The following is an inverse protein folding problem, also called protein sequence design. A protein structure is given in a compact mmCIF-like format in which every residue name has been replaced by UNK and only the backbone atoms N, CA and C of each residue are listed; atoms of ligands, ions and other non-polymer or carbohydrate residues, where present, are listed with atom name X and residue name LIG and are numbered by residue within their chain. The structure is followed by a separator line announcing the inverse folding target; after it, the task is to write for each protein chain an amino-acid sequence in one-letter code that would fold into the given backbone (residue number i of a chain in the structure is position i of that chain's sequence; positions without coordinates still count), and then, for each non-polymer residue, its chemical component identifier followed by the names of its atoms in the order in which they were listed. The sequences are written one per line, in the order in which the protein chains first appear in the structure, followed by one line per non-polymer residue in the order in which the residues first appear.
data_IF_264040110753
#
_entry.id   IF_264040110753
#
_cell.length_a   1.000
_cell.length_b   1.000
_cell.length_c   1.000
_cell.angle_alpha   90.00
_cell.angle_beta   90.00
_cell.angle_gamma   90.00
#
_symmetry.space_group_name_H-M   'P 1'
#
loop_
_entity.id
_entity.type
_entity.pdbx_description
1 polymer ?
#
# COMPACT_ATOMS: atom_id res chain seq x y z
N UNK A 1 19.08 -5.87 8.87
CA UNK A 1 18.33 -5.28 9.00
C UNK A 1 16.94 -6.12 8.74
N UNK A 2 15.68 -5.90 9.96
CA UNK A 2 14.33 -6.53 9.72
C UNK A 2 13.79 -6.43 8.58
N UNK A 3 13.17 -6.73 7.15
CA UNK A 3 12.56 -6.46 5.83
C UNK A 3 10.89 -6.55 6.75
N UNK A 4 10.23 -5.91 6.40
CA UNK A 4 8.66 -5.57 6.59
C UNK A 4 8.13 -6.70 6.35
N UNK A 5 8.28 -7.18 5.41
CA UNK A 5 7.52 -8.72 4.87
C UNK A 5 7.84 -9.83 5.97
N UNK A 6 8.66 -9.63 6.59
CA UNK A 6 9.73 -10.79 7.65
C UNK A 6 8.30 -10.29 8.95
N UNK A 7 8.13 -8.88 9.12
CA UNK A 7 6.80 -9.20 10.22
C UNK A 7 5.78 -9.57 10.27
N UNK A 8 5.07 -9.68 9.24
CA UNK A 8 3.71 -10.38 8.43
C UNK A 8 4.11 -11.62 8.48
N UNK A 9 5.07 -12.34 7.99
CA UNK A 9 5.48 -13.99 7.60
C UNK A 9 5.62 -14.07 9.27
N UNK A 10 6.09 -13.45 10.44
CA UNK A 10 6.09 -14.40 11.33
C UNK A 10 4.87 -13.82 11.93
N UNK A 11 3.93 -12.98 12.27
CA UNK A 11 3.19 -12.78 13.20
C UNK A 11 1.85 -14.47 12.66
N UNK A 12 1.68 -14.20 11.26
CA UNK A 12 1.27 -15.50 10.47
C UNK A 12 2.06 -16.64 11.00
N UNK A 13 2.59 -16.97 11.04
CA UNK A 13 3.15 -18.34 11.54
C UNK A 13 2.97 -18.48 12.88
N UNK A 14 3.39 -17.24 13.76
CA UNK A 14 3.00 -17.62 15.35
C UNK A 14 1.76 -17.50 16.25
N UNK A 15 0.89 -16.82 15.06
CA UNK A 15 -0.46 -16.68 15.40
C UNK A 15 -1.64 -16.25 14.31
N UNK A 16 -1.61 -17.67 13.30
CA UNK A 16 -2.34 -17.11 12.02
C UNK A 16 -3.31 -17.07 12.59
N UNK A 17 -4.59 -17.38 13.68
CA UNK A 17 -6.12 -16.63 14.08
C UNK A 17 -5.82 -15.58 14.68
N UNK A 18 -4.86 -15.00 15.31
CA UNK A 18 -4.78 -13.55 15.60
C UNK A 18 -5.58 -12.50 14.67
N UNK A 19 -6.05 -11.67 15.33
CA UNK A 19 -6.95 -10.45 14.53
C UNK A 19 -5.51 -9.40 13.88
N UNK A 20 -5.18 -9.28 12.81
CA UNK A 20 -4.50 -8.31 12.62
C UNK A 20 -4.67 -6.86 12.49
N UNK A 21 -5.91 -6.79 11.92
CA UNK A 21 -7.26 -5.38 11.68
C UNK A 21 -8.27 -5.73 11.94
N UNK A 22 -8.67 -4.38 12.80
CA UNK A 22 -10.39 -4.47 12.57
C UNK A 22 -10.63 -2.95 11.91
N UNK A 23 -12.11 -3.18 11.07
CA UNK A 23 -12.61 -2.08 10.39
C UNK A 23 -13.77 -1.90 10.37
N UNK A 24 -14.54 -1.34 10.54
CA UNK A 24 -16.09 -0.67 10.39
C UNK A 24 -16.36 -2.55 10.91
N UNK A 25 -15.87 -2.92 11.76
CA UNK A 25 -16.53 -4.08 12.12
C UNK A 25 -16.22 -5.55 11.61
N UNK A 26 -15.04 -5.15 10.67
CA UNK A 26 -14.83 -6.57 9.68
C UNK A 26 -13.73 -6.63 10.05
N UNK A 27 -13.19 -7.81 10.79
CA UNK A 27 -11.60 -8.55 11.43
C UNK A 27 -11.18 -9.45 10.27
N UNK A 28 -9.68 -9.33 10.20
CA UNK A 28 -9.17 -9.91 9.44
C UNK A 28 -7.88 -10.63 10.07
N UNK A 29 -7.92 -12.04 10.15
CA UNK A 29 -6.82 -12.58 10.58
C UNK A 29 -5.36 -12.37 10.14
N UNK A 30 -4.07 -12.81 10.79
CA UNK A 30 -2.62 -12.40 10.32
C UNK A 30 -2.14 -13.35 9.17
N UNK A 31 -3.24 -15.10 9.28
CA UNK A 31 -3.27 -15.33 7.74
C UNK A 31 -3.36 -15.20 6.75
N UNK A 32 -5.07 -14.52 6.81
CA UNK A 32 -5.35 -13.48 5.72
C UNK A 32 -4.64 -12.08 5.42
N UNK A 33 -4.44 -11.58 6.12
CA UNK A 33 -3.14 -10.42 6.00
C UNK A 33 -2.27 -10.82 5.36
N UNK A 34 -1.57 -11.62 5.47
CA UNK A 34 -0.47 -12.04 4.74
C UNK A 34 -0.69 -12.69 2.94
N UNK A 35 -1.51 -13.59 2.84
CA UNK A 35 -2.40 -13.71 1.85
C UNK A 35 -2.26 -12.64 0.87
N UNK A 36 -3.42 -11.43 1.17
CA UNK A 36 -3.77 -10.36 0.53
C UNK A 36 -2.58 -9.50 0.72
N UNK A 37 -1.58 -9.05 1.11
CA UNK A 37 -0.26 -8.25 0.96
C UNK A 37 0.20 -9.04 -0.07
N UNK A 38 0.47 -10.72 -0.45
CA UNK A 38 1.38 -11.18 -0.99
C UNK A 38 0.29 -10.91 -2.70
N UNK A 39 -0.73 -10.99 -2.22
CA UNK A 39 -1.32 -11.21 -3.78
C UNK A 39 -1.40 -9.56 -4.32
N UNK A 40 -1.49 -8.72 -3.66
CA UNK A 40 -1.07 -7.31 -4.00
C UNK A 40 0.35 -7.10 -4.31
N UNK A 41 1.28 -7.32 -3.40
CA UNK A 41 2.38 -6.86 -4.18
C UNK A 41 2.72 -7.74 -5.40
N UNK A 42 2.13 -9.36 -5.60
CA UNK A 42 2.46 -9.83 -6.95
C UNK A 42 2.06 -8.89 -8.23
N UNK A 43 0.94 -8.84 -7.46
CA UNK A 43 -0.26 -7.75 -8.94
C UNK A 43 0.74 -6.37 -9.51
N UNK A 44 1.36 -6.24 -8.15
CA UNK A 44 2.29 -4.54 -8.18
C UNK A 44 3.54 -4.99 -9.12
N UNK A 45 4.23 -6.56 -8.97
CA UNK A 45 5.34 -6.78 -9.84
C UNK A 45 5.20 -7.02 -11.24
N UNK A 46 3.43 -6.84 -11.84
CA UNK A 46 3.28 -6.77 -12.72
C UNK A 46 3.06 -5.71 -13.82
N UNK A 47 3.32 -4.93 -12.67
CA UNK A 47 2.66 -3.28 -13.22
C UNK A 47 4.13 -2.93 -14.32
N UNK A 48 5.42 -3.79 -14.44
CA UNK A 48 6.53 -2.89 -15.38
C UNK A 48 7.30 -1.67 -14.66
N UNK A 49 7.29 -2.11 -13.45
CA UNK A 49 8.38 -1.16 -12.54
C UNK A 49 9.11 -1.63 -12.26
N UNK A 50 10.42 -1.08 -11.71
CA UNK A 50 11.65 -1.57 -11.54
C UNK A 50 11.23 -1.86 -9.92
N UNK A 51 12.43 -2.46 -9.19
CA UNK A 51 12.97 -2.52 -8.24
C UNK A 51 13.51 -1.24 -7.49
N UNK A 52 13.36 -0.95 -6.30
CA UNK A 52 13.22 0.59 -5.69
C UNK A 52 12.55 1.68 -6.23
N UNK A 53 11.81 1.34 -7.12
CA UNK A 53 10.46 2.65 -7.90
C UNK A 53 9.95 3.04 -6.50
N UNK A 54 9.09 4.24 -6.83
CA UNK A 54 8.26 4.44 -6.23
C UNK A 54 6.55 4.64 -5.87
N UNK A 55 5.96 3.95 -5.11
CA UNK A 55 4.41 3.80 -5.32
C UNK A 55 3.89 4.69 -4.33
N UNK A 56 2.95 5.51 -5.13
CA UNK A 56 2.22 6.40 -4.35
C UNK A 56 1.29 5.55 -3.55
N UNK A 57 0.44 5.76 -2.65
CA UNK A 57 -0.66 5.87 -2.21
C UNK A 57 -1.62 7.12 -1.52
N UNK A 58 -2.70 6.98 -1.78
CA UNK A 58 -3.85 7.89 -2.26
C UNK A 58 -4.83 7.24 -1.34
N UNK A 59 -5.51 7.17 -0.05
CA UNK A 59 -6.53 6.84 0.23
C UNK A 59 -6.61 7.04 1.74
N UNK A 60 -7.73 7.08 2.67
CA UNK A 60 -8.33 7.06 3.70
C UNK A 60 -8.14 5.85 4.30
N UNK A 61 -7.27 6.35 5.80
CA UNK A 61 -7.08 5.03 6.79
C UNK A 61 -8.10 4.16 6.52
N UNK A 62 -7.50 2.52 6.16
CA UNK A 62 -8.80 1.55 6.31
C UNK A 62 -7.79 0.64 5.98
N UNK A 63 -8.22 -0.73 6.21
CA UNK A 63 -7.73 -1.54 5.86
C UNK A 63 -6.98 -2.13 4.50
N UNK A 64 -7.44 -1.19 3.60
CA UNK A 64 -6.64 -1.54 2.46
C UNK A 64 -5.30 -1.30 2.60
N UNK A 65 -5.39 0.23 2.75
CA UNK A 65 -4.20 0.97 3.42
C UNK A 65 -3.52 0.43 3.67
N UNK A 66 -4.12 -0.04 5.23
CA UNK A 66 -2.79 -0.78 6.19
C UNK A 66 -1.88 -2.13 4.88
N UNK A 67 -2.84 -2.71 4.20
CA UNK A 67 -2.17 -4.04 3.76
C UNK A 67 -1.30 -3.09 2.53
N UNK A 68 -1.41 -2.20 2.03
CA UNK A 68 -0.71 -1.44 0.66
C UNK A 68 0.91 -1.02 1.50
N UNK A 69 0.50 -0.75 2.70
CA UNK A 69 1.92 -0.33 3.30
C UNK A 69 3.32 -1.18 3.20
N UNK A 70 2.41 -2.20 3.76
CA UNK A 70 3.48 -3.28 3.43
C UNK A 70 3.97 -3.81 2.49
N UNK A 71 2.48 -3.91 1.15
CA UNK A 71 2.57 -4.93 0.39
C UNK A 71 3.56 -4.18 -0.80
N UNK A 72 3.76 -3.02 -0.95
CA UNK A 72 5.02 -2.04 -1.44
C UNK A 72 6.43 -2.48 -1.23
N UNK A 73 6.33 -2.46 0.46
CA UNK A 73 8.39 -2.64 0.01
C UNK A 73 8.14 -4.56 -0.13
N UNK A 74 6.95 -4.70 0.29
CA UNK A 74 7.28 -6.48 -0.39
C UNK A 74 7.49 -6.87 -1.64
N UNK A 75 6.82 -6.19 -2.50
CA UNK A 75 7.01 -6.26 -4.20
C UNK A 75 8.52 -5.58 -4.63
N UNK A 76 9.26 -5.19 -3.73
CA UNK A 76 10.80 -4.28 -4.07
C UNK A 76 10.48 -2.94 -4.26
N UNK A 77 9.23 -2.27 -4.04
CA UNK A 77 9.21 -0.82 -4.13
C UNK A 77 9.07 0.16 -3.06
N UNK A 78 9.20 1.05 -2.96
CA UNK A 78 9.21 2.08 -1.92
C UNK A 78 7.59 2.78 -1.71
N UNK A 79 7.49 2.93 -0.82
CA UNK A 79 5.90 3.88 -0.25
C UNK A 79 6.03 5.39 -0.57
N UNK A 80 5.34 6.14 -1.32
CA UNK A 80 5.30 7.02 -1.22
C UNK A 80 3.52 7.63 -0.84
N UNK A 81 3.56 7.97 0.66
CA UNK A 81 2.34 7.93 1.02
C UNK A 81 1.29 9.61 0.85
N UNK A 82 0.27 9.88 -0.20
CA UNK A 82 0.36 11.33 -0.57
C UNK A 82 -1.23 11.88 0.56
N UNK A 83 -0.83 13.03 0.79
CA UNK A 83 -1.89 13.80 1.66
C UNK A 83 -3.39 13.98 0.67
N UNK A 84 -4.36 13.34 1.89
CA UNK A 84 -5.48 12.96 1.47
C UNK A 84 -6.42 14.92 1.56
N UNK A 85 -5.51 15.24 2.02
CA UNK A 85 -6.08 16.89 2.19
C UNK A 85 -6.02 17.31 1.40
N UNK A 86 -4.97 17.39 0.66
CA UNK A 86 -3.71 17.86 -0.23
C UNK A 86 -4.63 18.46 -1.36
N UNK A 87 -4.14 19.49 -2.07
CA UNK A 87 -5.19 19.75 -3.39
C UNK A 87 -4.38 18.92 -4.66
N UNK A 88 -4.63 18.68 -5.57
CA UNK A 88 -4.40 18.44 -6.67
C UNK A 88 -2.66 18.71 -7.25
N UNK A 89 -2.27 20.58 -7.55
CA UNK A 89 -1.41 20.54 -7.08
C UNK A 89 -0.14 20.38 -6.12
N UNK A 90 -0.85 20.02 -5.05
CA UNK A 90 0.27 19.96 -4.05
C UNK A 90 0.88 18.39 -4.26
N UNK A 91 -0.20 17.50 -4.33
CA UNK A 91 0.07 16.18 -4.97
C UNK A 91 0.83 15.67 -6.05
N UNK A 92 0.95 16.33 -7.00
CA UNK A 92 1.64 16.51 -8.04
C UNK A 92 2.67 16.93 -7.87
N UNK A 93 3.17 18.02 -7.23
CA UNK A 93 4.13 18.46 -6.75
C UNK A 93 4.93 16.93 -5.62
N UNK A 94 4.46 16.86 -5.53
CA UNK A 94 4.65 15.23 -4.16
C UNK A 94 5.58 14.41 -5.47
N UNK A 95 4.49 13.40 -5.91
CA UNK A 95 4.73 12.83 -7.06
C UNK A 95 5.87 12.71 -7.80
N UNK A 96 6.34 14.30 -8.48
CA UNK A 96 7.40 14.53 -9.30
C UNK A 96 8.70 14.70 -8.45
N UNK A 97 8.04 15.61 -7.32
CA UNK A 97 9.33 15.19 -6.51
C UNK A 97 10.25 14.03 -5.76
N UNK A 98 9.23 12.79 -5.45
CA UNK A 98 9.91 11.76 -5.32
C UNK A 98 10.12 10.51 -6.11
N UNK A 99 9.63 11.06 -7.69
CA UNK A 99 10.16 10.05 -8.28
C UNK A 99 8.79 9.04 -8.27
N UNK A 100 7.73 9.27 -7.93
CA UNK A 100 7.00 8.42 -8.18
C UNK A 100 6.23 7.60 -9.26
N UNK A 101 5.78 6.49 -9.77
CA UNK A 101 5.78 6.16 -10.90
C UNK A 101 4.25 5.35 -10.99
N UNK A 102 3.59 4.77 -9.76
CA UNK A 102 2.54 4.34 -9.83
C UNK A 102 2.03 5.13 -8.91
N UNK A 103 0.30 4.94 -8.77
CA UNK A 103 -0.35 5.46 -7.54
C UNK A 103 -1.65 4.39 -6.93
N UNK A 104 -1.58 3.90 -6.22
CA UNK A 104 -2.67 3.02 -5.98
C UNK A 104 -3.21 3.94 -4.53
N UNK A 105 -4.84 3.98 -5.06
CA UNK A 105 -6.04 5.06 -4.89
C UNK A 105 -7.22 4.14 -4.55
N UNK A 106 -7.97 4.56 -3.38
CA UNK A 106 -9.79 4.59 -2.86
C UNK A 106 -10.10 5.20 -3.90
N UNK A 107 -11.36 4.33 -4.63
CA UNK A 107 -12.28 5.18 -5.35
C UNK A 107 -12.55 6.36 -5.41
N UNK A 108 -12.85 7.00 -4.06
CA UNK A 108 -13.47 8.11 -3.48
C UNK A 108 -12.33 9.48 -4.23
N UNK A 109 -11.08 8.74 -4.67
CA UNK A 109 -10.31 9.72 -4.67
C UNK A 109 -10.30 9.39 -6.56
N UNK A 110 -10.58 8.74 -7.17
CA UNK A 110 -10.87 8.50 -8.63
C UNK A 110 -10.20 9.81 -9.40
N UNK A 111 -11.16 10.96 -8.95
CA UNK A 111 -11.14 12.09 -10.18
C UNK A 111 -9.68 12.63 -9.76
N UNK A 112 -9.35 12.97 -8.40
CA UNK A 112 -8.22 13.55 -8.27
C UNK A 112 -6.88 12.49 -8.81
N UNK A 113 -6.76 11.26 -8.90
CA UNK A 113 -6.06 10.76 -9.36
C UNK A 113 -5.92 10.90 -10.79
N UNK A 114 -6.84 10.89 -12.03
CA UNK A 114 -7.02 11.65 -12.95
C UNK A 114 -6.23 12.74 -13.57
N UNK A 115 -5.96 13.31 -12.53
CA UNK A 115 -5.65 14.64 -13.13
C UNK A 115 -4.09 14.80 -12.54
N UNK A 116 -3.88 13.97 -11.82
CA UNK A 116 -2.43 13.94 -11.24
C UNK A 116 -1.66 13.56 -11.98
N UNK A 117 -0.36 13.91 -13.09
CA UNK A 117 0.76 13.37 -13.88
C UNK A 117 2.21 13.80 -13.64
#
# INVERSE_FOLDING_TARGET
MIALQSLIERAARLNPTGIATTYKGTDVTWADTEQRVASLANGLQHLGLSEGDRVGILSLNCATYYEALFAVPWAGFCVVPLNTRWAVPENNYAIGDSGTRAVLFDDAFSAQVEELR
#
